data_IF_871638014208
#
_entry.id   IF_871638014208
#
_cell.length_a   1.000
_cell.length_b   1.000
_cell.length_c   1.000
_cell.angle_alpha   90.00
_cell.angle_beta   90.00
_cell.angle_gamma   90.00
#
_symmetry.space_group_name_H-M   'P 1'
#
loop_
_entity.id
_entity.type
_entity.pdbx_description
1 polymer ?
#
# COMPACT_ATOMS: atom_id res chain seq x y z
N UNK A 1 6.60 -3.42 -7.90
CA UNK A 1 6.49 -3.39 -9.33
C UNK A 1 7.38 -2.01 -9.91
N UNK A 2 7.39 -1.56 -10.92
CA UNK A 2 8.01 -0.35 -11.75
C UNK A 2 8.49 0.52 -10.53
N UNK A 3 9.03 1.90 -11.31
CA UNK A 3 9.72 2.91 -10.82
C UNK A 3 9.62 4.09 -11.52
N UNK A 4 9.14 4.97 -9.96
CA UNK A 4 8.58 6.49 -10.12
C UNK A 4 9.72 7.15 -11.52
N UNK A 5 9.41 7.34 -12.50
CA UNK A 5 10.44 8.37 -13.31
C UNK A 5 9.58 10.02 -13.09
N UNK A 6 8.45 10.42 -12.47
CA UNK A 6 8.08 11.86 -12.06
C UNK A 6 7.10 11.28 -11.04
N UNK A 7 6.50 12.31 -10.57
CA UNK A 7 4.95 12.29 -9.63
C UNK A 7 3.80 11.80 -10.08
N UNK A 8 3.82 11.53 -11.50
CA UNK A 8 2.41 10.71 -11.75
C UNK A 8 2.91 9.57 -12.55
N UNK A 9 3.96 9.60 -13.38
CA UNK A 9 4.82 8.32 -14.34
C UNK A 9 5.38 7.74 -13.39
N UNK A 10 4.91 5.81 -13.71
CA UNK A 10 5.64 5.07 -13.28
C UNK A 10 5.75 4.14 -15.01
N UNK A 11 7.26 4.04 -14.66
CA UNK A 11 8.15 2.93 -15.71
C UNK A 11 7.85 2.21 -15.40
N UNK A 12 7.81 0.87 -16.35
CA UNK A 12 7.86 -0.62 -16.12
C UNK A 12 9.51 -0.85 -16.42
N UNK A 13 9.92 -1.14 -16.09
CA UNK A 13 11.33 -1.99 -16.48
C UNK A 13 11.31 -2.96 -17.48
N UNK A 14 12.08 -3.54 -18.02
CA UNK A 14 12.44 -4.68 -18.59
C UNK A 14 11.87 -6.12 -18.14
N UNK A 15 12.40 -5.90 -16.50
CA UNK A 15 12.00 -6.80 -15.55
C UNK A 15 10.84 -6.95 -15.32
N UNK A 16 10.33 -5.95 -14.90
CA UNK A 16 8.59 -5.76 -13.95
C UNK A 16 7.64 -6.24 -15.12
N UNK A 17 8.36 -5.98 -17.01
CA UNK A 17 7.46 -6.50 -18.08
C UNK A 17 7.43 -8.15 -17.92
N UNK A 18 8.60 -8.56 -17.93
CA UNK A 18 8.77 -10.03 -18.16
C UNK A 18 8.48 -10.50 -16.62
N UNK A 19 8.10 -10.29 -15.59
CA UNK A 19 7.51 -10.53 -14.51
C UNK A 19 6.19 -10.80 -14.49
N UNK A 20 5.29 -9.88 -15.35
CA UNK A 20 3.93 -9.96 -15.58
C UNK A 20 3.18 -10.97 -16.70
N UNK A 21 4.58 -11.05 -17.58
CA UNK A 21 4.23 -11.74 -18.84
C UNK A 21 4.47 -13.19 -18.57
N UNK A 22 5.71 -13.44 -17.69
CA UNK A 22 6.06 -15.11 -17.07
C UNK A 22 4.73 -15.40 -16.07
N UNK A 23 4.37 -14.75 -15.53
CA UNK A 23 2.88 -15.03 -14.44
C UNK A 23 1.63 -15.66 -15.65
N UNK A 24 1.58 -14.98 -16.49
CA UNK A 24 0.34 -15.06 -17.27
C UNK A 24 1.09 -16.19 -18.20
N UNK A 25 1.72 -16.01 -19.14
CA UNK A 25 2.07 -17.21 -19.44
C UNK A 25 2.16 -18.49 -18.64
N UNK A 26 2.65 -18.73 -17.24
CA UNK A 26 2.49 -19.85 -15.99
C UNK A 26 0.93 -20.35 -15.98
N UNK A 27 0.18 -19.32 -15.90
CA UNK A 27 -1.44 -19.31 -16.22
C UNK A 27 -2.05 -20.02 -16.65
N UNK A 28 -1.49 -19.58 -18.20
CA UNK A 28 -2.27 -19.99 -19.67
C UNK A 28 -2.04 -21.55 -19.36
N UNK A 29 -0.73 -21.93 -18.69
CA UNK A 29 0.01 -23.09 -19.16
C UNK A 29 0.61 -23.57 -20.38
N UNK A 30 1.52 -22.44 -20.67
CA UNK A 30 2.28 -22.66 -22.03
C UNK A 30 3.25 -23.63 -22.10
N UNK A 31 3.50 -24.31 -23.13
CA UNK A 31 4.80 -25.63 -22.95
C UNK A 31 5.84 -25.23 -23.03
N UNK A 32 5.82 -24.05 -23.22
CA UNK A 32 7.67 -22.96 -22.97
C UNK A 32 8.20 -22.80 -21.59
N UNK A 33 6.82 -22.71 -20.81
CA UNK A 33 7.23 -22.14 -19.43
C UNK A 33 7.43 -23.03 -18.39
N UNK A 34 8.72 -22.69 -18.24
CA UNK A 34 9.31 -23.36 -17.03
C UNK A 34 9.00 -23.50 -15.41
N UNK A 35 8.16 -22.75 -15.19
CA UNK A 35 7.16 -22.22 -14.01
C UNK A 35 5.94 -22.95 -14.14
N UNK A 36 5.39 -23.57 -12.99
CA UNK A 36 3.34 -23.53 -12.78
C UNK A 36 3.10 -22.10 -11.81
N UNK A 37 2.08 -21.89 -12.42
CA UNK A 37 1.83 -20.85 -12.07
C UNK A 37 1.41 -20.79 -10.19
N UNK A 38 1.10 -19.75 -9.40
CA UNK A 38 0.98 -19.68 -8.14
C UNK A 38 0.03 -18.41 -7.85
N UNK A 39 -0.95 -17.83 -6.84
CA UNK A 39 -1.29 -16.89 -6.43
C UNK A 39 -0.61 -16.25 -5.82
N UNK A 40 0.11 -14.63 -6.03
CA UNK A 40 0.66 -13.93 -5.25
C UNK A 40 -0.16 -12.96 -4.40
N UNK A 41 -0.27 -12.90 -3.25
CA UNK A 41 -0.96 -11.63 -2.75
C UNK A 41 -0.13 -9.80 -3.49
N UNK A 42 -1.08 -9.19 -3.46
CA UNK A 42 -0.71 -8.44 -4.16
C UNK A 42 -0.26 -8.08 -5.33
N UNK A 43 -0.51 -9.01 -6.41
CA UNK A 43 0.50 -9.02 -7.54
C UNK A 43 -0.38 -10.05 -8.79
N UNK A 44 -1.06 -11.29 -8.42
CA UNK A 44 -2.15 -12.39 -9.48
C UNK A 44 -2.45 -12.92 -8.51
N UNK A 45 -4.18 -13.42 -9.01
CA UNK A 45 -4.58 -14.16 -8.65
C UNK A 45 -5.53 -15.09 -9.67
N UNK A 46 -5.89 -16.50 -9.81
CA UNK A 46 -6.81 -17.03 -10.26
C UNK A 46 -8.31 -17.22 -9.85
N UNK A 47 -9.30 -16.46 -10.49
CA UNK A 47 -10.39 -16.20 -9.59
C UNK A 47 -11.90 -17.01 -9.89
N UNK A 48 -12.97 -17.86 -9.88
CA UNK A 48 -13.63 -18.62 -10.10
C UNK A 48 -14.76 -17.21 -10.65
N UNK A 49 -15.32 -17.93 -11.47
CA UNK A 49 -16.27 -16.98 -11.94
C UNK A 49 -17.80 -16.53 -11.11
N UNK A 50 -17.83 -17.53 -10.19
CA UNK A 50 -18.87 -17.71 -9.26
C UNK A 50 -18.42 -16.43 -8.18
N UNK A 51 -16.99 -16.16 -8.17
CA UNK A 51 -17.18 -15.54 -6.90
C UNK A 51 -16.66 -13.74 -7.27
N UNK A 52 -16.20 -13.71 -9.00
CA UNK A 52 -16.79 -12.76 -9.47
C UNK A 52 -18.41 -11.84 -9.43
N UNK A 53 -19.29 -12.63 -10.15
CA UNK A 53 -20.88 -12.71 -9.76
C UNK A 53 -21.19 -12.30 -8.25
N UNK A 54 -20.36 -12.98 -7.36
CA UNK A 54 -21.08 -12.37 -6.26
C UNK A 54 -20.43 -11.60 -5.64
N UNK A 55 -19.47 -10.35 -6.61
CA UNK A 55 -18.99 -9.26 -6.13
C UNK A 55 -19.45 -8.02 -7.00
N UNK A 56 -20.96 -8.59 -8.18
CA UNK A 56 -21.63 -8.09 -9.15
C UNK A 56 -20.51 -7.56 -10.09
N UNK A 57 -19.94 -8.10 -10.72
CA UNK A 57 -19.23 -8.16 -11.93
C UNK A 57 -18.19 -7.60 -11.92
N UNK A 58 -17.60 -6.67 -10.68
CA UNK A 58 -16.61 -5.75 -10.21
C UNK A 58 -15.36 -6.12 -10.54
N UNK A 59 -14.32 -5.82 -11.73
CA UNK A 59 -13.10 -6.88 -11.44
C UNK A 59 -11.96 -5.55 -10.73
N UNK A 60 -11.99 -4.62 -10.16
CA UNK A 60 -10.83 -4.29 -9.52
C UNK A 60 -9.97 -5.22 -8.42
N UNK A 61 -8.82 -5.42 -9.03
CA UNK A 61 -7.97 -6.52 -8.86
C UNK A 61 -7.57 -7.00 -7.17
N UNK A 62 -7.77 -5.25 -6.16
CA UNK A 62 -7.82 -5.67 -4.31
C UNK A 62 -9.03 -6.34 -4.07
N UNK A 63 -9.81 -6.76 -4.96
CA UNK A 63 -10.98 -7.36 -4.11
C UNK A 63 -10.66 -9.22 -4.56
N UNK A 64 -9.66 -9.54 -5.44
CA UNK A 64 -9.28 -10.72 -5.58
C UNK A 64 -7.83 -11.70 -5.28
N UNK A 65 -7.33 -10.41 -5.72
CA UNK A 65 -5.19 -10.59 -5.42
C UNK A 65 -4.78 -10.29 -4.18
N UNK A 66 -5.32 -9.88 -2.66
CA UNK A 66 -5.23 -10.26 -1.61
C UNK A 66 -4.17 -8.07 -1.29
N UNK A 67 -3.51 -8.37 -0.37
CA UNK A 67 -2.54 -7.50 -0.36
C UNK A 67 -1.27 -8.25 0.21
N UNK A 68 -0.75 -7.48 -0.65
CA UNK A 68 1.00 -8.06 -0.33
C UNK A 68 1.44 -7.94 1.11
N UNK A 69 1.78 -8.87 1.75
CA UNK A 69 2.21 -8.94 3.26
C UNK A 69 3.03 -7.46 3.54
N UNK A 70 2.24 -6.85 4.45
CA UNK A 70 3.18 -5.44 4.95
C UNK A 70 4.06 -5.68 5.47
N UNK A 71 5.31 -5.26 5.31
CA UNK A 71 6.21 -5.87 6.63
C UNK A 71 5.47 -5.58 8.39
N UNK A 72 5.45 -7.02 8.96
CA UNK A 72 4.87 -7.08 10.03
C UNK A 72 5.80 -6.33 11.22
N UNK A 73 5.18 -5.44 11.48
CA UNK A 73 5.13 -4.41 12.41
C UNK A 73 6.23 -5.40 13.73
N UNK A 74 7.31 -6.07 13.96
CA UNK A 74 7.49 -6.63 15.24
C UNK A 74 7.26 -6.16 16.63
N UNK A 75 7.01 -4.96 16.55
CA UNK A 75 6.27 -4.53 17.88
C UNK A 75 5.13 -4.58 18.18
N UNK A 76 5.12 -5.51 19.40
CA UNK A 76 3.20 -5.43 19.99
C UNK A 76 2.37 -4.63 20.12
N UNK A 77 1.65 -4.62 19.84
CA UNK A 77 0.68 -3.80 19.44
C UNK A 77 0.07 -2.86 21.05
N UNK A 78 0.21 -3.51 21.83
CA UNK A 78 0.39 -2.60 23.21
C UNK A 78 1.51 -2.06 23.55
N UNK A 79 2.43 -2.31 22.59
CA UNK A 79 3.78 -1.50 23.14
C UNK A 79 3.65 -0.05 22.20
N UNK A 80 3.49 0.03 20.68
CA UNK A 80 3.03 0.27 19.61
C UNK A 80 1.97 1.27 20.05
N UNK A 81 1.43 1.23 20.24
CA UNK A 81 -0.35 1.90 21.10
C UNK A 81 0.38 2.48 22.19
N UNK A 82 0.91 2.44 23.13
CA UNK A 82 1.70 3.16 24.12
C UNK A 82 2.73 3.90 23.93
N UNK A 83 3.37 3.96 22.75
CA UNK A 83 4.71 4.47 22.32
C UNK A 83 3.93 5.74 21.31
N UNK A 84 2.94 5.20 20.86
CA UNK A 84 2.20 6.49 19.78
C UNK A 84 1.05 7.18 20.78
N UNK A 85 0.94 6.90 21.29
CA UNK A 85 -0.15 7.57 22.68
C UNK A 85 1.02 8.54 22.88
N UNK A 86 1.91 8.46 23.68
CA UNK A 86 3.19 8.95 24.47
C UNK A 86 3.88 10.49 23.29
N UNK A 87 3.71 9.46 21.96
CA UNK A 87 4.23 10.79 20.83
C UNK A 87 3.38 11.98 20.68
N UNK A 88 2.13 11.19 20.54
CA UNK A 88 1.07 12.30 20.43
C UNK A 88 0.48 13.63 21.17
N UNK A 89 0.91 12.64 22.49
CA UNK A 89 0.70 13.69 24.07
C UNK A 89 1.62 14.56 23.73
N UNK A 90 3.32 14.85 23.29
CA UNK A 90 4.09 15.42 23.27
C UNK A 90 3.94 16.27 21.95
N UNK A 91 3.79 15.75 21.17
CA UNK A 91 3.21 16.70 20.13
C UNK A 91 1.85 17.42 19.98
N UNK A 92 1.18 17.44 21.16
CA UNK A 92 -0.42 18.15 21.71
C UNK A 92 0.67 19.19 22.74
N UNK A 93 1.22 19.30 22.93
CA UNK A 93 1.57 19.85 24.19
C UNK A 93 2.57 21.05 23.38
N UNK A 94 3.34 20.11 22.35
CA UNK A 94 4.12 21.18 21.50
C UNK A 94 3.22 21.98 20.87
N UNK A 95 2.14 21.60 20.22
CA UNK A 95 0.98 22.40 19.88
C UNK A 95 0.79 23.15 20.64
N UNK A 96 -0.06 23.02 21.20
CA UNK A 96 -0.32 24.33 22.18
C UNK A 96 0.38 25.27 22.55
N UNK A 97 1.93 25.19 22.75
CA UNK A 97 2.76 26.11 23.18
C UNK A 97 3.00 26.77 22.13
N UNK A 98 3.16 26.30 20.57
CA UNK A 98 3.20 27.12 19.78
C UNK A 98 2.05 28.22 19.04
N UNK A 99 0.69 27.57 19.50
CA UNK A 99 -0.51 28.49 19.12
C UNK A 99 -0.67 29.22 19.99
N UNK A 100 -0.19 29.40 21.90
CA UNK A 100 0.18 30.54 22.07
C UNK A 100 0.86 31.52 22.00
N UNK A 101 2.17 31.23 21.38
CA UNK A 101 2.99 32.40 20.63
C UNK A 101 2.77 32.61 19.93
N UNK A 102 1.74 32.09 18.58
CA UNK A 102 1.13 32.60 17.44
C UNK A 102 0.00 33.52 18.09
N UNK A 103 -0.86 33.43 18.84
CA UNK A 103 -1.64 34.55 19.29
C UNK A 103 -1.26 35.35 19.53
N UNK A 104 0.09 35.17 20.76
CA UNK A 104 0.75 36.62 21.42
C UNK A 104 1.58 37.21 20.10
N UNK A 105 2.09 36.70 19.32
CA UNK A 105 2.86 37.51 17.70
C UNK A 105 1.27 38.32 17.23
N UNK A 106 0.56 37.37 16.56
CA UNK A 106 -0.76 38.33 16.28
C UNK A 106 -1.67 39.26 17.01
N UNK A 107 -1.64 39.10 18.14
CA UNK A 107 -2.12 40.66 19.07
C UNK A 107 -0.61 41.79 19.12
N UNK A 108 0.29 41.32 18.91
CA UNK A 108 1.38 42.55 18.74
C UNK A 108 1.50 43.46 17.47
N UNK A 109 0.69 42.19 16.20
CA UNK A 109 0.47 42.76 15.02
C UNK A 109 -1.16 43.54 14.96
N UNK A 110 -1.74 43.09 15.87
CA UNK A 110 -2.98 44.16 15.90
C UNK A 110 -3.77 43.42 15.10
N UNK A 111 -4.03 41.68 14.94
CA UNK A 111 -4.58 41.19 14.89
C UNK A 111 -5.19 40.23 15.99
#
# INVERSE_FOLDING_TARGET
>A
MGTLIDRVHREMTEEDIASVAGAYHAWRGDKDVKGKYEDVPGFCAAVKLDDVRKHGYVLTPGRYVGAEAAEEDDEPFEEKMKRLAATLRKQQTEAKKLDAVIAANLKELGF
#
